data_IF_557899820198
#
_entry.id   IF_557899820198
#
_cell.length_a   1.000
_cell.length_b   1.000
_cell.length_c   1.000
_cell.angle_alpha   90.00
_cell.angle_beta   90.00
_cell.angle_gamma   90.00
#
_symmetry.space_group_name_H-M   'P 1'
#
loop_
_entity.id
_entity.type
_entity.pdbx_description
1 polymer ?
#
# COMPACT_ATOMS: atom_id res chain seq x y z
N UNK A 1 35.04 5.01 31.78
CA UNK A 1 35.71 5.11 30.24
C UNK A 1 34.11 4.77 29.66
N UNK A 2 34.25 6.06 28.60
CA UNK A 2 33.08 5.92 27.83
C UNK A 2 33.35 5.51 26.29
N UNK A 3 33.05 4.38 25.82
CA UNK A 3 33.33 4.18 24.79
C UNK A 3 33.26 5.19 23.44
N UNK A 4 34.20 5.60 23.18
CA UNK A 4 33.37 6.56 21.73
C UNK A 4 33.62 5.65 20.75
N UNK A 5 31.92 6.32 20.32
CA UNK A 5 31.17 5.68 19.18
C UNK A 5 31.98 6.15 17.53
N UNK A 6 32.83 5.28 17.57
CA UNK A 6 33.56 5.78 16.23
C UNK A 6 33.01 5.99 15.45
N UNK A 7 32.78 7.16 14.57
CA UNK A 7 31.44 7.34 13.76
C UNK A 7 32.20 6.56 12.65
N UNK A 8 31.09 5.77 12.19
CA UNK A 8 31.37 4.57 11.03
C UNK A 8 31.29 5.67 9.99
N UNK A 9 32.35 5.24 8.86
CA UNK A 9 32.68 5.68 7.57
C UNK A 9 31.13 5.07 7.06
N UNK A 10 30.42 5.35 7.06
CA UNK A 10 29.47 4.73 6.27
C UNK A 10 29.47 4.95 4.74
N UNK A 11 30.05 3.71 3.87
CA UNK A 11 30.31 4.00 2.85
C UNK A 11 28.83 3.97 2.49
N UNK A 12 28.02 4.76 1.53
CA UNK A 12 26.98 5.18 1.02
C UNK A 12 27.00 3.40 0.20
N UNK A 13 25.92 2.08 0.29
CA UNK A 13 25.70 1.04 -0.21
C UNK A 13 24.60 1.73 -1.22
N UNK A 14 24.58 1.21 -2.82
CA UNK A 14 22.96 1.09 -3.48
C UNK A 14 22.92 -0.11 -2.99
N UNK A 15 21.39 -0.49 -2.38
CA UNK A 15 20.86 -1.64 -1.68
C UNK A 15 19.71 -1.74 -3.28
N UNK A 16 19.93 -2.93 -3.56
CA UNK A 16 18.28 -3.38 -4.44
C UNK A 16 17.19 -3.15 -3.88
N UNK A 17 16.24 -2.63 -4.18
CA UNK A 17 14.79 -2.39 -3.55
C UNK A 17 13.86 -3.32 -3.94
N UNK A 18 14.53 -4.64 -4.47
CA UNK A 18 13.15 -5.86 -4.31
C UNK A 18 13.78 -6.59 -3.06
N UNK A 19 14.08 -5.50 -2.11
CA UNK A 19 14.01 -6.39 -0.65
C UNK A 19 12.99 -6.90 -0.26
N UNK A 20 11.72 -6.31 -0.94
CA UNK A 20 10.61 -6.34 -0.46
C UNK A 20 10.23 -8.04 -1.39
N UNK A 21 10.89 -8.83 -2.00
CA UNK A 21 10.64 -10.03 -1.77
C UNK A 21 12.32 -10.76 -2.14
N UNK A 22 12.97 -10.22 -0.99
CA UNK A 22 13.73 -11.05 -0.36
C UNK A 22 15.12 -10.65 -0.98
N UNK A 23 15.86 -10.02 -2.03
CA UNK A 23 16.50 -9.31 -2.42
C UNK A 23 17.68 -8.75 -1.72
N UNK A 24 18.42 -8.89 -1.07
CA UNK A 24 19.48 -8.12 -0.03
C UNK A 24 20.82 -7.61 -0.77
N UNK A 25 21.16 -8.10 -2.32
CA UNK A 25 22.27 -7.53 -2.62
C UNK A 25 22.56 -6.10 -2.58
N UNK A 26 23.88 -5.84 -2.42
CA UNK A 26 24.49 -4.03 -2.37
C UNK A 26 24.94 -3.95 -3.31
N UNK A 27 25.66 -2.64 -3.80
CA UNK A 27 26.67 -2.37 -4.46
C UNK A 27 27.70 -1.39 -4.27
N UNK A 28 28.30 -1.08 -4.28
CA UNK A 28 29.20 0.23 -4.55
C UNK A 28 28.20 1.16 -5.00
N UNK A 29 29.16 2.46 -4.87
CA UNK A 29 28.46 3.51 -5.26
C UNK A 29 29.14 3.96 -7.00
N UNK A 30 30.18 3.24 -7.18
CA UNK A 30 30.68 3.31 -8.43
C UNK A 30 29.94 2.08 -9.48
N UNK A 31 29.96 0.96 -8.90
CA UNK A 31 28.93 -0.23 -9.72
C UNK A 31 27.58 -0.02 -10.03
N UNK A 32 26.90 1.55 -10.85
CA UNK A 32 26.02 1.34 -11.27
C UNK A 32 25.24 0.65 -12.12
N UNK A 33 26.10 0.33 -13.14
CA UNK A 33 25.62 -1.05 -14.11
C UNK A 33 25.33 -1.99 -13.17
N UNK A 34 26.32 -2.87 -13.07
CA UNK A 34 26.32 -3.71 -12.27
C UNK A 34 24.80 -3.76 -11.51
N UNK A 35 24.77 -2.82 -10.51
CA UNK A 35 23.43 -2.64 -10.03
C UNK A 35 21.92 -2.31 -10.66
N UNK A 36 22.16 -1.37 -12.24
CA UNK A 36 21.09 -1.45 -12.81
C UNK A 36 21.09 -2.54 -13.38
N UNK A 37 21.96 -4.28 -14.12
CA UNK A 37 21.72 -5.19 -14.75
C UNK A 37 21.11 -5.85 -13.37
N UNK A 38 21.29 -5.85 -12.22
CA UNK A 38 21.16 -6.42 -11.41
C UNK A 38 19.57 -5.86 -11.33
N UNK A 39 18.76 -5.26 -11.30
CA UNK A 39 17.31 -4.95 -11.25
C UNK A 39 16.68 -5.31 -12.20
N UNK A 40 17.44 -5.12 -13.42
CA UNK A 40 16.67 -5.75 -14.51
C UNK A 40 16.04 -6.91 -14.37
N UNK A 41 17.25 -8.24 -13.72
CA UNK A 41 17.20 -9.69 -13.90
C UNK A 41 15.83 -10.16 -13.11
N UNK A 42 15.04 -9.19 -11.59
CA UNK A 42 14.16 -9.82 -10.66
C UNK A 42 12.80 -9.18 -12.35
N UNK A 43 12.71 -8.80 -13.30
CA UNK A 43 11.41 -8.81 -14.10
C UNK A 43 11.38 -10.54 -14.75
N UNK A 44 12.62 -11.55 -14.80
CA UNK A 44 12.20 -12.69 -15.39
C UNK A 44 12.17 -12.73 -16.61
N UNK A 45 12.97 -11.40 -17.97
CA UNK A 45 12.33 -11.19 -19.10
C UNK A 45 11.38 -11.02 -19.30
N UNK A 46 10.36 -10.49 -18.49
CA UNK A 46 9.30 -9.50 -18.84
C UNK A 46 10.06 -8.05 -18.71
N UNK A 47 9.77 -6.76 -19.43
CA UNK A 47 10.14 -5.56 -19.13
C UNK A 47 9.85 -4.89 -18.11
N UNK A 48 10.89 -4.07 -17.83
CA UNK A 48 10.38 -3.15 -17.02
C UNK A 48 8.92 -2.23 -16.92
N UNK A 49 8.29 -1.74 -15.47
CA UNK A 49 7.42 -1.18 -16.11
C UNK A 49 7.45 0.13 -16.99
N UNK A 50 6.53 0.60 -17.83
CA UNK A 50 6.21 1.43 -18.50
C UNK A 50 6.64 2.93 -17.90
N UNK A 51 5.90 3.00 -16.76
CA UNK A 51 5.64 4.44 -15.91
C UNK A 51 6.47 3.79 -14.95
N UNK A 52 7.03 4.49 -14.51
CA UNK A 52 7.97 4.27 -12.85
C UNK A 52 8.40 5.61 -12.44
N UNK A 53 8.90 5.45 -10.94
CA UNK A 53 8.97 6.52 -10.04
C UNK A 53 10.00 6.13 -8.85
N UNK A 54 10.68 7.10 -8.94
CA UNK A 54 11.74 7.35 -7.80
C UNK A 54 11.14 6.85 -6.31
N UNK A 55 11.86 6.21 -5.54
CA UNK A 55 11.49 5.65 -4.22
C UNK A 55 11.76 7.07 -2.74
N UNK A 56 12.68 7.58 -3.43
CA UNK A 56 13.16 8.39 -2.69
C UNK A 56 12.25 10.23 -2.63
N UNK A 57 12.00 10.32 -3.71
CA UNK A 57 11.08 11.55 -4.55
C UNK A 57 10.07 11.01 -5.00
N UNK A 58 9.57 12.34 -6.11
CA UNK A 58 8.02 12.46 -6.88
C UNK A 58 8.43 12.27 -8.13
N UNK A 59 9.81 12.22 -8.61
CA UNK A 59 10.18 12.47 -9.59
C UNK A 59 9.69 11.06 -10.37
N UNK A 60 9.38 11.07 -11.59
CA UNK A 60 8.80 9.78 -12.64
C UNK A 60 9.18 9.81 -14.02
N UNK A 61 9.58 8.79 -14.24
CA UNK A 61 10.01 8.41 -15.33
C UNK A 61 8.64 7.30 -16.65
N UNK A 62 9.16 7.97 -17.52
CA UNK A 62 7.84 7.69 -18.84
C UNK A 62 8.31 7.92 -20.08
N UNK A 63 8.25 7.23 -20.83
CA UNK A 63 8.20 7.03 -22.21
C UNK A 63 7.87 5.75 -22.87
N UNK A 64 6.64 5.73 -23.26
CA UNK A 64 5.83 4.74 -24.10
C UNK A 64 6.14 3.54 -24.43
N UNK A 65 7.69 4.30 -25.61
CA UNK A 65 8.33 3.56 -26.51
C UNK A 65 9.50 2.76 -25.94
N UNK A 66 10.23 3.05 -24.47
CA UNK A 66 11.42 2.18 -24.14
C UNK A 66 11.48 1.87 -22.73
N UNK A 67 10.61 1.29 -22.42
CA UNK A 67 10.30 0.83 -20.86
C UNK A 67 11.79 0.99 -19.93
N UNK A 68 12.65 0.36 -20.76
CA UNK A 68 14.02 -0.11 -20.50
C UNK A 68 14.87 1.00 -19.63
N UNK A 69 14.88 2.01 -20.82
CA UNK A 69 15.33 3.22 -20.71
C UNK A 69 14.44 4.35 -19.73
N UNK A 70 13.72 3.83 -19.46
CA UNK A 70 12.73 4.40 -18.34
C UNK A 70 13.61 4.16 -17.13
N UNK A 71 13.09 2.41 -16.73
CA UNK A 71 14.18 1.95 -15.42
C UNK A 71 15.52 2.16 -15.27
N UNK A 72 16.28 2.58 -16.56
CA UNK A 72 17.76 2.98 -16.45
C UNK A 72 17.49 4.22 -15.82
N UNK A 73 17.03 5.37 -16.34
CA UNK A 73 17.06 6.48 -15.73
C UNK A 73 16.29 6.50 -14.13
N UNK A 74 15.53 5.97 -14.00
CA UNK A 74 15.21 5.71 -12.69
C UNK A 74 16.00 5.63 -11.75
N UNK A 75 16.96 4.21 -11.87
CA UNK A 75 18.04 3.83 -11.18
C UNK A 75 19.25 4.25 -11.13
N UNK A 76 19.77 5.35 -12.14
CA UNK A 76 20.93 6.19 -12.44
C UNK A 76 20.16 7.57 -11.04
N UNK A 77 19.20 8.09 -11.55
CA UNK A 77 18.56 8.98 -10.25
C UNK A 77 18.73 8.39 -8.81
N UNK A 78 18.23 7.42 -8.72
CA UNK A 78 17.86 6.77 -7.19
C UNK A 78 19.91 6.58 -6.61
N UNK A 79 20.63 6.22 -7.99
CA UNK A 79 22.09 6.31 -7.58
C UNK A 79 22.66 7.37 -7.07
N UNK A 80 21.76 8.78 -7.37
CA UNK A 80 22.34 10.34 -7.11
C UNK A 80 21.62 10.81 -5.70
N UNK A 81 20.32 10.04 -5.28
CA UNK A 81 20.06 9.88 -4.02
C UNK A 81 20.66 9.82 -2.69
N UNK A 82 21.46 8.13 -3.02
CA UNK A 82 22.80 7.99 -2.59
C UNK A 82 23.43 8.23 -2.09
N UNK A 83 24.44 9.08 -3.58
CA UNK A 83 25.14 9.82 -3.19
C UNK A 83 25.14 11.11 -2.42
N UNK A 84 24.48 11.72 -2.32
CA UNK A 84 23.28 12.82 -1.42
C UNK A 84 23.13 12.51 -0.16
N UNK A 85 23.40 10.90 0.22
CA UNK A 85 23.68 10.80 1.92
C UNK A 85 22.04 10.71 2.17
N UNK A 86 21.27 9.50 1.07
CA UNK A 86 20.12 8.91 0.99
C UNK A 86 20.35 7.77 1.90
N UNK A 87 19.33 7.44 2.52
CA UNK A 87 19.61 5.71 2.72
C UNK A 87 18.28 5.20 2.34
N UNK A 88 18.14 3.81 2.20
CA UNK A 88 17.33 2.91 2.04
C UNK A 88 16.03 2.76 2.86
N UNK A 89 16.34 2.99 4.37
CA UNK A 89 15.41 3.06 5.54
C UNK A 89 14.43 4.16 5.18
N UNK A 90 14.77 5.14 4.10
CA UNK A 90 13.48 6.53 4.20
C UNK A 90 13.38 6.32 2.33
N UNK A 91 13.75 5.15 2.34
CA UNK A 91 12.63 4.89 0.95
C UNK A 91 11.13 4.67 0.89
N UNK A 92 10.50 4.89 -0.20
CA UNK A 92 8.94 4.73 -0.54
C UNK A 92 8.88 3.57 -1.11
N UNK A 93 7.68 2.70 -0.55
CA UNK A 93 6.78 1.84 -1.53
C UNK A 93 6.48 1.99 -3.06
N UNK A 94 7.23 1.87 -3.72
CA UNK A 94 6.30 1.41 -5.00
C UNK A 94 5.80 0.69 -5.94
N UNK A 95 4.47 1.18 -5.38
CA UNK A 95 3.27 0.83 -5.52
C UNK A 95 3.30 0.79 -7.16
N UNK A 96 3.75 1.43 -8.37
CA UNK A 96 3.93 0.95 -9.40
C UNK A 96 4.74 -0.27 -9.71
N UNK A 97 6.04 -0.62 -9.05
CA UNK A 97 6.51 -1.54 -9.68
C UNK A 97 5.79 -2.78 -8.90
N UNK A 98 5.45 -2.92 -7.70
CA UNK A 98 4.93 -4.14 -7.11
C UNK A 98 3.43 -4.49 -7.94
N UNK A 99 2.64 -3.56 -7.99
CA UNK A 99 1.51 -4.00 -8.54
C UNK A 99 1.73 -4.53 -10.83
N UNK A 100 2.63 -4.09 -10.90
CA UNK A 100 3.47 -4.52 -11.97
C UNK A 100 4.17 -6.16 -11.82
N UNK A 101 4.70 -6.22 -11.19
CA UNK A 101 5.23 -7.87 -10.98
C UNK A 101 4.07 -8.75 -10.54
N UNK A 102 2.94 -8.26 -9.61
CA UNK A 102 2.08 -8.75 -9.68
C UNK A 102 1.09 -9.45 -10.69
N UNK A 103 1.00 -8.36 -11.98
CA UNK A 103 0.42 -8.34 -12.79
C UNK A 103 0.78 -9.35 -13.63
N UNK A 104 2.60 -9.70 -13.70
CA UNK A 104 3.02 -10.63 -14.57
C UNK A 104 3.28 -11.85 -13.92
N UNK A 105 2.57 -12.01 -12.63
CA UNK A 105 2.86 -13.32 -11.65
C UNK A 105 4.35 -13.52 -11.51
N UNK A 106 5.38 -12.48 -11.71
CA UNK A 106 6.66 -12.73 -10.97
C UNK A 106 6.25 -12.45 -9.46
N UNK A 107 5.58 -11.84 -8.38
CA UNK A 107 5.26 -11.93 -7.17
C UNK A 107 4.15 -12.80 -6.34
N UNK A 108 4.16 -13.55 -5.80
CA UNK A 108 3.54 -14.11 -4.65
C UNK A 108 1.93 -13.57 -4.50
N UNK A 109 0.73 -13.72 -4.00
CA UNK A 109 -0.25 -13.42 -3.58
C UNK A 109 0.02 -12.42 -2.18
N UNK A 110 0.97 -13.85 -1.51
CA UNK A 110 1.61 -13.22 -0.27
C UNK A 110 2.41 -12.28 -0.41
N UNK A 111 3.71 -12.08 -1.18
CA UNK A 111 4.70 -11.17 -0.99
C UNK A 111 3.51 -9.51 -1.17
N UNK A 112 2.72 -9.92 -2.31
CA UNK A 112 1.71 -8.88 -2.59
C UNK A 112 1.45 -8.22 -1.83
N UNK A 113 0.82 -9.07 -0.74
CA UNK A 113 -0.29 -8.49 0.54
C UNK A 113 1.00 -7.80 1.42
N UNK A 114 2.18 -8.21 2.02
CA UNK A 114 2.96 -7.88 2.39
C UNK A 114 3.40 -6.74 2.30
N UNK A 115 3.86 -6.57 0.78
CA UNK A 115 4.59 -5.52 0.39
C UNK A 115 3.63 -3.94 0.10
N UNK A 116 2.02 -4.52 0.06
CA UNK A 116 0.86 -3.81 -0.33
C UNK A 116 0.89 -3.11 1.10
N UNK A 117 1.13 -4.15 2.49
CA UNK A 117 0.66 -2.83 3.82
C UNK A 117 1.74 -2.26 4.16
N UNK A 118 2.68 -1.40 3.83
CA UNK A 118 3.83 -0.95 3.96
C UNK A 118 2.65 0.49 3.35
N UNK A 119 2.99 1.62 4.53
CA UNK A 119 2.43 2.82 4.50
C UNK A 119 3.68 4.07 5.11
N UNK A 120 3.76 4.94 4.05
CA UNK A 120 4.69 5.77 4.33
C UNK A 120 3.57 6.81 5.32
N UNK A 121 2.51 6.53 5.55
CA UNK A 121 1.75 7.57 6.66
C UNK A 121 1.84 7.12 8.19
N UNK A 122 2.39 8.27 9.12
CA UNK A 122 2.58 7.92 10.56
C UNK A 122 1.17 7.08 11.45
N UNK A 123 1.53 6.06 11.68
CA UNK A 123 0.21 5.58 12.51
C UNK A 123 -0.12 6.24 13.44
N UNK A 124 -1.50 6.82 12.56
CA UNK A 124 -2.36 7.45 13.32
C UNK A 124 -3.98 7.31 14.16
N UNK A 125 -3.93 7.02 15.21
CA UNK A 125 -4.77 6.94 16.26
C UNK A 125 -6.38 6.82 15.77
N UNK A 126 -7.20 6.09 15.99
CA UNK A 126 -8.80 5.91 15.31
C UNK A 126 -9.20 6.03 13.87
N UNK A 127 -8.13 5.22 12.82
CA UNK A 127 -8.48 4.79 11.89
C UNK A 127 -8.95 3.38 12.01
N UNK A 128 -10.24 3.72 11.45
CA UNK A 128 -10.99 2.17 11.24
C UNK A 128 -10.91 2.26 9.66
N UNK A 129 -11.43 0.99 9.39
CA UNK A 129 -11.75 0.17 8.23
C UNK A 129 -12.84 1.34 7.77
N UNK A 130 -12.86 1.10 6.12
CA UNK A 130 -14.27 2.85 5.60
C UNK A 130 -15.53 1.64 5.66
N UNK A 131 -15.39 0.55 5.99
CA UNK A 131 -16.40 -0.53 6.15
C UNK A 131 -17.04 -0.58 7.63
N UNK A 132 -16.63 0.02 9.20
CA UNK A 132 -16.85 0.46 10.16
C UNK A 132 -17.42 0.99 10.37
N UNK A 133 -18.84 0.57 10.63
CA UNK A 133 -20.19 1.47 11.78
C UNK A 133 -20.07 1.95 13.26
N UNK A 134 -20.09 2.96 13.12
CA UNK A 134 -20.03 3.25 14.51
C UNK A 134 -21.26 2.79 15.44
N UNK A 135 -21.13 2.35 16.56
CA UNK A 135 -22.13 2.66 17.26
C UNK A 135 -23.32 3.09 17.29
N UNK A 136 -23.56 4.59 17.12
CA UNK A 136 -24.60 5.64 16.56
C UNK A 136 -25.13 5.33 15.55
N UNK A 137 -23.94 4.72 13.93
CA UNK A 137 -24.74 4.94 12.61
C UNK A 137 -25.77 3.63 13.11
N UNK A 138 -24.74 2.31 13.48
CA UNK A 138 -25.93 0.75 14.03
C UNK A 138 -26.92 1.26 14.60
N UNK A 139 -27.26 1.85 15.67
CA UNK A 139 -28.76 2.58 16.33
C UNK A 139 -29.59 3.09 14.98
N UNK A 140 -28.76 4.13 14.56
CA UNK A 140 -29.94 4.74 13.71
C UNK A 140 -30.39 4.35 12.94
N UNK A 141 -29.74 3.05 11.86
CA UNK A 141 -30.44 2.19 11.30
C UNK A 141 -30.82 1.18 11.71
N UNK A 142 -30.85 0.19 12.92
CA UNK A 142 -31.78 -0.25 13.79
C UNK A 142 -33.24 0.76 14.45
N UNK A 143 -33.13 1.97 14.38
CA UNK A 143 -33.95 2.72 14.44
C UNK A 143 -35.39 2.87 12.87
N UNK A 144 -34.71 2.91 11.99
CA UNK A 144 -35.13 2.71 10.48
C UNK A 144 -35.45 1.52 10.21
N UNK A 145 -35.01 0.54 10.71
CA UNK A 145 -35.72 -0.78 9.84
C UNK A 145 -36.81 -1.16 11.26
N UNK A 146 -36.63 -0.48 12.51
CA UNK A 146 -37.43 -0.43 13.20
C UNK A 146 -39.37 -0.33 12.40
N UNK A 147 -39.80 -1.46 12.74
CA UNK A 147 -41.43 -0.78 12.20
C UNK A 147 -41.85 -0.71 13.28
N UNK A 148 -43.03 0.94 13.51
CA UNK A 148 -43.34 1.59 14.45
C UNK A 148 -44.43 0.51 14.84
N UNK A 149 -44.68 -0.45 15.79
CA UNK A 149 -45.56 -1.08 16.28
C UNK A 149 -46.11 -0.18 17.56
N UNK A 150 -47.58 0.52 16.81
CA UNK A 150 -48.78 0.78 18.11
C UNK A 150 -49.41 -0.39 18.08
N UNK A 151 -49.21 -0.40 19.24
CA UNK A 151 -49.90 -1.67 20.00
C UNK A 151 -51.15 -1.23 20.52
N UNK A 152 -51.43 0.54 20.35
CA UNK A 152 -52.80 0.70 21.34
C UNK A 152 -53.54 0.87 19.88
N UNK A 153 -53.53 1.03 19.16
CA UNK A 153 -53.92 1.29 17.40
C UNK A 153 -54.50 -0.21 16.77
N UNK A 154 -53.79 -1.08 17.03
CA UNK A 154 -53.80 -2.44 17.28
C UNK A 154 -54.84 -3.21 17.95
N UNK A 155 -54.73 -2.94 19.04
CA UNK A 155 -55.63 -3.39 20.51
C UNK A 155 -56.64 -2.40 19.99
N UNK A 156 -57.03 -1.27 19.35
CA UNK A 156 -58.19 -0.76 18.69
C UNK A 156 -59.31 -1.17 17.98
N UNK A 157 -58.12 -1.94 16.98
CA UNK A 157 -58.44 -2.38 15.73
C UNK A 157 -58.96 -3.72 16.16
N UNK A 158 -58.70 -4.63 17.24
CA UNK A 158 -58.56 -5.77 17.45
C UNK A 158 -60.00 -5.35 18.05
N UNK A 159 -60.46 -4.58 19.13
CA UNK A 159 -61.29 -4.77 19.53
C UNK A 159 -62.98 -4.04 18.89
N UNK A 160 -62.61 -3.46 17.72
CA UNK A 160 -63.87 -2.74 16.69
C UNK A 160 -63.97 -4.10 16.07
N UNK A 161 -63.16 -5.22 15.67
CA UNK A 161 -63.20 -6.50 14.65
C UNK A 161 -64.21 -7.02 16.03
N UNK A 162 -63.56 -7.46 16.74
CA UNK A 162 -64.54 -8.34 17.72
C UNK A 162 -66.07 -7.84 18.27
N UNK A 163 -65.97 -6.59 17.80
CA UNK A 163 -67.77 -5.75 18.20
C UNK A 163 -68.45 -6.61 17.03
N UNK A 164 -67.66 -6.09 15.84
CA UNK A 164 -67.96 -6.16 14.54
C UNK A 164 -68.69 -7.92 14.61
N UNK A 165 -68.19 -8.49 15.17
CA UNK A 165 -67.86 -10.52 14.77
C UNK A 165 -69.37 -10.76 16.01
N UNK A 166 -69.52 -9.88 17.09
CA UNK A 166 -70.51 -10.05 17.83
C UNK A 166 -71.99 -9.82 17.57
N UNK A 167 -71.79 -9.04 16.62
CA UNK A 167 -73.33 -8.23 16.14
C UNK A 167 -74.05 -8.85 14.64
N UNK A 168 -73.51 -10.34 15.03
CA UNK A 168 -74.10 -10.95 13.50
C UNK A 168 -74.56 -12.03 14.25
#
# INVERSE_FOLDING_TARGET
>A
PAAAINPMNYVPELRCEFEFVGCHLSFHPTQIEPYISHTVSHFLGHLPPLRTICIFCNRIFEDPNDPVANWTRRMRHIADHYRQSARFVHSRPDFLLINHMRSKRIMSSEDYKWATMHSERPHCDGLVDRSYRTPEMKRKEEKLIAEPHDLEKEARHRRRNASKAKGK
#
